data_IF_963450266368
#
_entry.id   IF_963450266368
#
_cell.length_a   1.000
_cell.length_b   1.000
_cell.length_c   1.000
_cell.angle_alpha   90.00
_cell.angle_beta   90.00
_cell.angle_gamma   90.00
#
_symmetry.space_group_name_H-M   'P 1'
#
loop_
_entity.id
_entity.type
_entity.pdbx_description
1 polymer ?
#
# COMPACT_ATOMS: atom_id res chain seq x y z
N UNK A 1 30.71 -43.12 -56.86
CA UNK A 1 29.42 -43.57 -56.82
C UNK A 1 29.12 -43.87 -55.71
N UNK A 2 28.65 -43.21 -54.35
CA UNK A 2 27.28 -43.37 -54.01
C UNK A 2 27.34 -44.35 -52.76
N UNK A 3 26.70 -44.10 -51.95
CA UNK A 3 26.01 -43.06 -50.84
C UNK A 3 26.16 -43.71 -49.51
N UNK A 4 26.27 -43.01 -48.29
CA UNK A 4 26.03 -42.19 -47.64
C UNK A 4 25.30 -43.23 -46.30
N UNK A 5 25.65 -42.56 -45.02
CA UNK A 5 25.49 -43.05 -43.92
C UNK A 5 23.96 -42.45 -42.93
N UNK A 6 23.36 -43.37 -42.69
CA UNK A 6 22.34 -42.27 -41.83
C UNK A 6 21.99 -43.05 -40.09
N UNK A 7 22.62 -42.65 -39.12
CA UNK A 7 22.09 -42.61 -37.70
C UNK A 7 20.73 -41.71 -37.54
N UNK A 8 19.67 -41.93 -37.21
CA UNK A 8 18.80 -40.98 -36.61
C UNK A 8 18.54 -41.51 -35.41
N UNK A 9 18.70 -40.64 -34.16
CA UNK A 9 18.83 -40.70 -32.64
C UNK A 9 17.33 -40.61 -32.78
N UNK A 10 17.33 -41.14 -31.58
CA UNK A 10 15.78 -41.34 -30.81
C UNK A 10 15.14 -39.71 -30.37
N UNK A 11 13.97 -39.31 -30.78
CA UNK A 11 12.96 -38.42 -30.46
C UNK A 11 13.08 -38.11 -29.26
N UNK A 12 12.81 -38.01 -27.88
CA UNK A 12 12.17 -38.28 -26.57
C UNK A 12 11.83 -36.37 -26.68
N UNK A 13 10.20 -36.59 -27.03
CA UNK A 13 9.62 -35.46 -26.96
C UNK A 13 9.08 -34.97 -25.60
N UNK A 14 10.04 -33.88 -25.20
CA UNK A 14 9.81 -33.12 -23.99
C UNK A 14 8.71 -32.19 -23.93
N UNK A 15 7.69 -32.71 -23.12
CA UNK A 15 6.29 -31.64 -23.20
C UNK A 15 6.52 -30.70 -22.33
N UNK A 16 6.64 -29.65 -22.48
CA UNK A 16 7.26 -28.34 -21.82
C UNK A 16 5.56 -27.86 -20.53
N UNK A 17 4.81 -28.30 -19.86
CA UNK A 17 3.85 -27.77 -18.41
C UNK A 17 4.18 -25.78 -19.16
N UNK A 18 3.90 -25.48 -19.24
CA UNK A 18 3.88 -23.60 -19.13
C UNK A 18 2.85 -23.89 -18.19
N UNK A 19 2.74 -23.52 -16.55
CA UNK A 19 2.40 -23.69 -15.63
C UNK A 19 2.44 -22.11 -15.79
N UNK A 20 1.01 -21.35 -16.67
CA UNK A 20 0.89 -19.98 -16.05
C UNK A 20 0.48 -19.68 -14.46
N UNK A 21 1.70 -19.36 -14.10
CA UNK A 21 1.91 -18.45 -12.69
C UNK A 21 0.49 -17.62 -12.50
N UNK A 22 -0.67 -17.76 -12.58
CA UNK A 22 -1.70 -16.46 -12.03
C UNK A 22 -1.19 -16.27 -10.73
N UNK A 23 -1.02 -15.24 -10.64
CA UNK A 23 -0.67 -14.34 -9.48
C UNK A 23 -1.89 -14.74 -8.55
N UNK A 24 -2.04 -15.55 -7.90
CA UNK A 24 -3.23 -15.01 -7.05
C UNK A 24 -3.36 -13.73 -6.31
N UNK A 25 -3.69 -13.13 -6.69
CA UNK A 25 -4.36 -11.33 -6.51
C UNK A 25 -5.68 -11.99 -5.18
N UNK A 26 -4.87 -11.58 -4.12
CA UNK A 26 -5.94 -11.38 -3.26
C UNK A 26 -6.93 -10.22 -2.96
N UNK A 27 -7.70 -10.21 -2.31
CA UNK A 27 -8.77 -8.94 -2.14
C UNK A 27 -8.93 -7.78 -3.10
N UNK A 28 -9.90 -7.43 -3.76
CA UNK A 28 -10.17 -6.18 -4.76
C UNK A 28 -10.59 -5.13 -4.01
N UNK A 29 -10.48 -3.90 -3.48
CA UNK A 29 -11.16 -3.00 -3.43
C UNK A 29 -11.32 -1.90 -3.73
N UNK A 30 -12.68 -1.05 -3.70
CA UNK A 30 -12.87 0.36 -4.21
C UNK A 30 -14.44 0.45 -4.02
N UNK A 31 -14.74 1.95 -3.06
CA UNK A 31 -15.60 2.53 -3.33
C UNK A 31 -15.59 3.26 -1.81
N UNK A 32 -16.83 3.03 -1.05
CA UNK A 32 -16.86 3.36 0.66
C UNK A 32 -16.72 2.50 1.57
N UNK A 33 -15.35 2.79 2.41
CA UNK A 33 -15.17 2.48 3.53
C UNK A 33 -16.05 2.89 4.70
N UNK A 34 -16.96 2.52 5.71
CA UNK A 34 -17.32 2.99 6.77
C UNK A 34 -16.62 2.66 8.33
N UNK A 35 -16.03 1.26 8.08
CA UNK A 35 -15.45 0.64 9.16
C UNK A 35 -13.71 0.34 8.69
N UNK A 36 -13.02 0.22 9.81
CA UNK A 36 -11.27 -0.17 9.56
C UNK A 36 -11.42 -1.40 8.61
N UNK A 37 -10.88 -1.47 7.38
CA UNK A 37 -10.70 -2.29 6.27
C UNK A 37 -9.24 -3.16 6.82
N UNK A 38 -9.17 -4.48 7.31
CA UNK A 38 -8.19 -5.36 7.53
C UNK A 38 -8.21 -5.84 6.61
N UNK A 39 -6.66 -5.93 6.27
CA UNK A 39 -6.03 -6.55 5.34
C UNK A 39 -5.53 -8.41 5.95
N UNK A 40 -6.15 -9.30 5.50
CA UNK A 40 -5.37 -10.51 5.76
C UNK A 40 -4.65 -11.06 4.59
N UNK A 41 -4.85 -10.62 3.48
CA UNK A 41 -4.14 -10.61 2.18
C UNK A 41 -2.88 -9.82 1.20
N UNK A 42 -2.64 -10.19 0.09
CA UNK A 42 -2.24 -9.44 -1.23
C UNK A 42 -3.38 -8.51 -1.39
N UNK A 43 -3.64 -7.12 -1.55
CA UNK A 43 -4.80 -6.71 -1.81
C UNK A 43 -4.48 -5.50 -2.88
N UNK A 44 -5.84 -5.13 -3.61
CA UNK A 44 -5.71 -4.09 -4.79
C UNK A 44 -6.19 -3.24 -4.86
N UNK A 45 -6.73 -1.90 -5.34
CA UNK A 45 -7.58 -0.80 -5.69
C UNK A 45 -7.51 -1.46 -6.99
N UNK A 46 -9.59 -1.62 -7.26
CA UNK A 46 -9.43 -1.61 -8.55
C UNK A 46 -10.76 -0.53 -8.87
N UNK A 47 -10.64 0.74 -8.00
CA UNK A 47 -11.07 1.91 -7.70
C UNK A 47 -11.01 2.64 -6.53
N UNK A 48 -11.49 4.22 -7.04
CA UNK A 48 -11.10 5.27 -5.91
C UNK A 48 -11.75 4.43 -4.76
N UNK A 49 -11.17 5.09 -3.57
CA UNK A 49 -11.44 4.36 -2.02
C UNK A 49 -12.04 6.30 -1.53
N UNK A 50 -12.93 6.09 -0.83
CA UNK A 50 -13.50 6.83 -0.07
C UNK A 50 -13.48 6.62 1.60
N UNK A 51 -12.89 7.01 2.56
CA UNK A 51 -12.94 6.51 3.72
C UNK A 51 -13.72 7.16 4.53
N UNK A 52 -14.38 6.47 5.17
CA UNK A 52 -15.65 7.52 6.27
C UNK A 52 -15.38 7.07 7.77
N UNK A 53 -14.35 6.50 8.08
CA UNK A 53 -14.05 6.24 9.08
C UNK A 53 -13.48 7.05 10.21
N UNK A 54 -13.68 7.11 11.25
CA UNK A 54 -13.49 7.89 12.67
C UNK A 54 -12.51 7.13 14.12
N UNK A 55 -12.29 7.76 14.34
CA UNK A 55 -11.63 7.64 15.62
C UNK A 55 -10.53 6.21 15.19
N UNK A 56 -10.34 5.93 14.27
CA UNK A 56 -9.26 4.16 14.15
C UNK A 56 -9.00 4.25 12.55
N UNK A 57 -7.82 4.09 12.16
CA UNK A 57 -7.21 3.61 10.51
C UNK A 57 -8.46 3.39 9.47
N UNK A 58 -8.17 4.16 8.37
CA UNK A 58 -9.41 3.77 7.65
C UNK A 58 -9.04 1.99 7.01
N UNK A 59 -7.53 1.91 6.71
CA UNK A 59 -7.05 0.29 6.14
C UNK A 59 -6.00 0.30 7.06
N UNK A 60 -6.19 -1.49 8.19
CA UNK A 60 -5.19 -1.58 8.88
C UNK A 60 -4.65 -2.97 8.09
N UNK A 61 -3.16 -3.28 7.98
CA UNK A 61 -2.67 -4.55 8.18
C UNK A 61 -2.97 -5.65 8.95
N UNK A 62 -3.80 -6.37 8.55
CA UNK A 62 -4.00 -7.61 10.06
C UNK A 62 -3.49 -8.78 9.45
N UNK A 63 -2.25 -9.38 8.88
CA UNK A 63 -0.90 -9.83 8.77
C UNK A 63 0.37 -9.74 8.11
N UNK A 64 1.33 -10.12 8.28
CA UNK A 64 2.22 -10.16 7.62
C UNK A 64 2.58 -10.64 6.45
N UNK A 65 3.93 -9.99 5.90
CA UNK A 65 4.15 -10.27 4.61
C UNK A 65 3.25 -10.25 3.40
N UNK A 66 2.58 -9.58 3.11
CA UNK A 66 0.99 -8.94 2.36
C UNK A 66 1.36 -7.45 2.05
N UNK A 67 0.99 -7.03 0.64
CA UNK A 67 0.99 -5.75 0.44
C UNK A 67 -0.24 -5.42 0.21
N UNK A 68 -0.38 -3.90 -0.40
CA UNK A 68 -1.18 -3.27 -0.57
C UNK A 68 -1.16 -2.39 -1.87
N UNK A 69 -1.77 -2.79 -2.70
CA UNK A 69 -1.33 -1.88 -4.06
C UNK A 69 -2.57 -0.98 -4.55
N UNK A 70 -2.21 0.02 -4.54
CA UNK A 70 -3.12 1.36 -4.77
C UNK A 70 -2.98 1.86 -6.35
N UNK A 71 -2.21 0.90 -6.92
CA UNK A 71 -3.21 0.72 -8.77
C UNK A 71 -2.88 1.97 -9.44
N UNK A 72 -2.58 2.90 -8.86
CA UNK A 72 -2.79 4.27 -9.62
C UNK A 72 -4.41 5.07 -9.08
N UNK A 73 -5.04 4.45 -7.96
CA UNK A 73 -6.00 4.87 -7.28
C UNK A 73 -5.98 5.71 -6.22
N UNK A 74 -6.78 6.65 -5.63
CA UNK A 74 -7.05 7.45 -4.49
C UNK A 74 -7.41 6.80 -3.32
N UNK A 75 -7.17 6.95 -2.14
CA UNK A 75 -7.68 7.10 -0.55
C UNK A 75 -7.90 8.08 -0.36
N UNK A 76 -8.85 8.31 -0.40
CA UNK A 76 -9.30 10.17 -0.07
C UNK A 76 -10.26 9.88 1.72
N UNK A 77 -9.61 10.50 2.83
CA UNK A 77 -10.54 10.74 4.02
C UNK A 77 -11.57 11.66 4.00
N UNK A 78 -11.80 11.93 4.89
CA UNK A 78 -13.09 12.82 4.87
C UNK A 78 -13.07 14.05 5.30
N UNK A 79 -11.72 14.39 5.23
CA UNK A 79 -11.38 16.09 5.84
C UNK A 79 -11.03 16.93 4.89
N UNK A 80 -10.83 18.44 5.39
CA UNK A 80 -10.76 19.32 4.70
C UNK A 80 -9.94 19.17 3.56
N UNK A 81 -10.51 19.71 1.74
CA UNK A 81 -9.71 19.06 0.79
C UNK A 81 -8.23 20.31 0.61
N UNK A 82 -8.31 21.44 1.72
CA UNK A 82 -7.23 22.43 0.92
C UNK A 82 -6.38 21.95 2.36
N UNK A 83 -6.38 21.53 3.87
CA UNK A 83 -5.45 21.70 4.26
C UNK A 83 -5.22 20.23 5.21
N UNK A 84 -6.63 19.10 5.04
CA UNK A 84 -6.41 17.51 5.83
C UNK A 84 -6.76 17.52 6.78
N UNK A 85 -7.14 19.09 7.68
CA UNK A 85 -7.18 19.29 8.76
C UNK A 85 -9.49 19.46 8.81
N UNK A 86 -9.43 18.83 10.29
CA UNK A 86 -11.10 19.84 10.69
C UNK A 86 -10.67 20.09 12.20
N UNK A 87 -9.99 20.45 12.69
CA UNK A 87 -9.17 20.72 13.36
C UNK A 87 -7.40 20.76 13.96
N UNK A 88 -7.66 20.06 15.23
CA UNK A 88 -6.70 19.75 15.76
C UNK A 88 -6.36 18.12 15.55
N UNK A 89 -5.20 17.94 14.54
CA UNK A 89 -5.34 16.49 14.51
C UNK A 89 -5.42 15.01 15.51
N UNK A 90 -5.55 14.12 14.16
CA UNK A 90 -6.58 12.76 15.50
C UNK A 90 -5.43 11.65 14.79
N UNK A 91 -4.04 11.84 16.06
CA UNK A 91 -3.26 10.33 15.22
C UNK A 91 -4.10 9.08 15.42
N UNK A 92 -4.63 8.90 15.41
CA UNK A 92 -5.86 7.22 15.18
C UNK A 92 -6.79 7.21 13.98
N UNK A 93 -6.80 8.27 13.44
CA UNK A 93 -7.81 8.94 11.92
C UNK A 93 -6.81 9.11 10.59
N UNK A 94 -5.95 8.08 10.98
CA UNK A 94 -5.14 7.19 9.77
C UNK A 94 -5.44 6.82 8.01
N UNK A 95 -4.94 7.38 7.34
CA UNK A 95 -5.27 6.54 6.21
C UNK A 95 -4.68 4.93 6.00
N UNK A 96 -3.44 4.39 6.39
CA UNK A 96 -3.12 3.41 6.39
C UNK A 96 -2.04 3.41 7.42
N UNK A 97 -2.53 2.20 7.78
CA UNK A 97 -1.71 1.91 9.26
C UNK A 97 -1.23 0.30 9.06
N UNK A 98 -0.25 0.33 9.41
CA UNK A 98 0.32 -1.41 9.25
C UNK A 98 0.42 -2.03 10.67
N UNK A 99 0.12 -1.07 11.37
CA UNK A 99 -0.31 -2.20 12.64
C UNK A 99 0.32 -2.88 13.29
N UNK A 100 1.13 -2.67 13.41
CA UNK A 100 2.34 -3.82 14.49
C UNK A 100 3.08 -4.89 13.03
N UNK A 101 2.25 -4.84 11.88
CA UNK A 101 2.16 -6.30 10.86
C UNK A 101 3.85 -6.18 10.49
N UNK A 102 4.72 -6.96 10.47
CA UNK A 102 5.69 -7.05 9.73
C UNK A 102 6.10 -7.75 8.61
N UNK A 103 7.06 -6.85 7.38
CA UNK A 103 7.42 -7.41 5.68
C UNK A 103 5.80 -7.43 5.36
N UNK A 104 4.96 -5.79 6.04
CA UNK A 104 4.15 -4.94 5.05
C UNK A 104 4.52 -4.05 4.28
N UNK A 105 3.95 -3.85 3.24
CA UNK A 105 4.29 -2.29 2.51
C UNK A 105 2.74 -2.04 1.54
N UNK A 106 3.20 -0.81 1.17
CA UNK A 106 2.68 0.13 0.33
C UNK A 106 3.22 0.29 -0.91
N UNK A 107 2.50 -0.34 -2.22
CA UNK A 107 2.66 0.07 -3.21
C UNK A 107 1.91 0.94 -4.20
N UNK A 108 2.77 1.72 -4.91
CA UNK A 108 2.15 2.42 -5.91
C UNK A 108 2.24 2.10 -7.21
N UNK A 109 1.71 3.02 -8.63
CA UNK A 109 1.17 4.52 -8.25
C UNK A 109 0.04 4.24 -7.61
N UNK A 110 -0.51 5.53 -7.04
CA UNK A 110 -1.30 6.35 -6.17
C UNK A 110 -1.35 6.75 -5.20
N UNK A 111 -2.43 7.33 -4.74
CA UNK A 111 -2.66 8.97 -4.01
C UNK A 111 -3.27 8.61 -2.57
N UNK A 112 -2.70 9.08 -1.37
CA UNK A 112 -3.43 9.03 -0.06
C UNK A 112 -3.36 10.17 0.58
N UNK A 113 -4.65 10.49 1.00
CA UNK A 113 -4.74 12.11 1.09
C UNK A 113 -6.09 11.96 2.02
N UNK A 114 -6.25 13.38 2.70
CA UNK A 114 -7.13 13.77 3.54
C UNK A 114 -7.57 13.40 4.68
N UNK A 115 -6.80 12.86 5.22
CA UNK A 115 -6.73 12.17 6.79
C UNK A 115 -6.11 13.08 7.70
N UNK A 116 -7.21 13.16 9.25
CA UNK A 116 -7.12 13.72 10.03
C UNK A 116 -5.81 13.20 11.13
N UNK A 117 -5.16 12.19 10.85
CA UNK A 117 -3.91 11.78 11.12
C UNK A 117 -2.89 11.74 9.84
N UNK A 118 -2.27 10.56 10.20
CA UNK A 118 -1.02 10.30 9.03
C UNK A 118 -1.82 10.00 7.83
N UNK A 119 -1.35 9.83 6.52
CA UNK A 119 -1.42 9.51 5.25
C UNK A 119 -1.51 7.82 5.50
N UNK A 120 -0.25 7.55 5.49
CA UNK A 120 0.76 6.05 6.01
C UNK A 120 1.34 5.89 7.53
N UNK A 121 0.85 5.15 8.27
CA UNK A 121 1.65 5.06 9.51
C UNK A 121 1.77 3.65 9.81
N UNK A 122 3.66 3.89 9.96
CA UNK A 122 4.30 2.53 9.95
C UNK A 122 4.51 2.54 11.48
N UNK A 123 3.57 1.59 11.86
CA UNK A 123 3.12 1.83 13.96
C UNK A 123 4.01 0.46 14.02
N UNK A 124 4.89 0.31 14.83
CA UNK A 124 5.58 -1.19 15.58
C UNK A 124 5.98 -2.15 14.28
N UNK A 125 5.99 -1.49 13.41
CA UNK A 125 6.36 -2.30 12.03
C UNK A 125 7.99 -2.89 11.82
N UNK A 126 8.17 -4.17 11.93
CA UNK A 126 9.55 -4.61 11.44
C UNK A 126 9.70 -4.78 9.74
N UNK A 127 10.57 -4.15 9.16
CA UNK A 127 11.02 -4.40 8.08
C UNK A 127 9.80 -3.96 6.60
N UNK A 128 9.26 -3.20 7.18
CA UNK A 128 7.97 -2.55 6.35
C UNK A 128 8.36 -1.73 5.07
N UNK A 129 7.82 -1.42 3.76
CA UNK A 129 8.09 -0.44 2.40
C UNK A 129 7.26 0.50 2.49
N UNK A 130 7.29 1.07 1.68
CA UNK A 130 6.33 2.27 0.92
C UNK A 130 6.97 2.66 -0.19
N UNK A 131 6.22 2.69 -1.19
CA UNK A 131 6.84 2.48 -2.45
C UNK A 131 6.07 3.40 -3.71
N UNK A 132 6.46 4.18 -4.27
CA UNK A 132 5.92 5.20 -5.59
C UNK A 132 4.26 5.86 -4.93
N UNK A 133 4.08 6.38 -3.81
CA UNK A 133 3.08 6.82 -3.37
C UNK A 133 3.49 7.88 -3.61
N UNK A 134 1.94 8.85 -3.90
CA UNK A 134 1.90 9.97 -3.72
C UNK A 134 1.31 10.43 -2.19
N UNK A 135 1.83 11.65 -1.25
CA UNK A 135 0.80 11.29 -0.31
C UNK A 135 0.07 13.26 -0.25
N UNK A 136 -0.65 13.66 0.01
CA UNK A 136 -1.29 14.66 0.13
C UNK A 136 -1.80 15.07 1.14
N UNK A 137 -2.02 16.07 1.61
CA UNK A 137 -3.23 17.37 2.37
C UNK A 137 -3.52 15.97 3.64
N UNK A 138 -2.59 15.80 4.25
CA UNK A 138 -2.98 14.76 5.14
C UNK A 138 -2.67 15.82 6.53
N UNK A 139 -3.55 15.90 7.58
CA UNK A 139 -3.65 17.07 8.92
C UNK A 139 -1.85 16.82 9.80
N UNK A 140 -1.86 15.28 9.75
CA UNK A 140 -0.27 15.52 10.64
C UNK A 140 1.11 14.87 9.71
N UNK A 141 0.63 13.92 8.66
CA UNK A 141 2.52 13.81 7.97
C UNK A 141 1.46 13.15 6.95
N UNK A 142 2.24 12.82 5.52
CA UNK A 142 1.93 12.70 4.88
C UNK A 142 2.47 10.45 4.82
N UNK A 143 3.52 10.35 5.15
CA UNK A 143 4.35 8.87 5.74
C UNK A 143 4.78 8.91 6.93
N UNK A 144 4.68 8.39 8.11
CA UNK A 144 5.18 8.26 9.42
C UNK A 144 5.70 7.40 9.83
N UNK A 145 6.72 7.49 9.89
CA UNK A 145 7.62 6.19 10.71
C UNK A 145 7.56 6.39 12.55
N UNK A 146 6.88 5.64 12.97
CA UNK A 146 7.02 5.65 14.35
C UNK A 146 7.95 5.17 14.90
N UNK A 147 8.80 5.34 16.09
CA UNK A 147 9.94 4.70 16.88
C UNK A 147 9.56 3.39 17.43
N UNK A 148 8.76 3.24 17.41
CA UNK A 148 8.14 1.57 17.25
C UNK A 148 8.53 0.68 16.12
N UNK A 149 8.94 1.29 15.06
CA UNK A 149 8.86 0.74 13.88
C UNK A 149 10.60 0.75 13.63
N UNK A 150 10.96 -0.35 12.61
CA UNK A 150 12.47 -0.69 12.38
C UNK A 150 12.46 -1.21 10.84
N UNK A 151 13.84 -0.68 10.32
CA UNK A 151 13.96 -1.48 9.02
C UNK A 151 12.92 -0.68 8.11
N UNK A 152 12.84 -0.08 8.37
CA UNK A 152 11.31 0.44 6.91
C UNK A 152 11.99 1.46 5.60
N UNK A 153 11.98 0.54 4.99
CA UNK A 153 12.33 1.62 3.24
C UNK A 153 11.35 1.80 2.65
N UNK A 154 11.44 3.10 2.77
CA UNK A 154 10.65 4.47 1.73
C UNK A 154 11.23 4.94 0.61
N UNK A 155 10.47 4.39 -0.33
CA UNK A 155 11.22 4.65 -1.76
C UNK A 155 10.63 5.30 -3.05
N UNK A 156 11.09 5.89 -3.76
CA UNK A 156 10.30 6.76 -4.98
C UNK A 156 8.92 7.49 -4.44
N UNK A 157 8.90 7.88 -3.67
CA UNK A 157 7.61 8.78 -2.74
C UNK A 157 7.11 10.21 -2.90
N UNK A 158 6.38 10.23 -3.30
CA UNK A 158 6.35 11.96 -3.69
C UNK A 158 5.01 12.44 -2.30
N UNK A 159 5.74 13.06 -1.45
CA UNK A 159 5.17 13.99 0.02
C UNK A 159 4.60 15.23 -0.17
N UNK A 160 3.31 15.80 -0.51
CA UNK A 160 3.38 17.34 -0.39
C UNK A 160 2.40 17.68 0.13
N UNK A 161 2.66 18.98 0.72
CA UNK A 161 1.32 19.72 1.59
C UNK A 161 0.50 18.81 2.63
N UNK A 162 1.66 18.48 3.24
CA UNK A 162 1.18 16.99 4.64
C UNK A 162 1.49 18.30 5.61
N UNK A 163 0.68 17.54 6.79
CA UNK A 163 1.50 18.51 8.16
C UNK A 163 0.23 19.48 8.02
N UNK A 164 0.02 20.51 9.35
CA UNK A 164 -0.37 21.39 9.89
C UNK A 164 0.58 22.15 10.85
N UNK A 165 -0.31 23.81 11.09
CA UNK A 165 0.49 24.47 12.16
C UNK A 165 0.07 23.48 13.76
N UNK A 166 -0.98 22.93 13.91
CA UNK A 166 -1.28 22.02 15.14
C UNK A 166 -0.59 20.73 15.32
N UNK A 167 -0.20 20.29 13.90
CA UNK A 167 0.85 18.49 14.50
C UNK A 167 1.69 19.02 13.33
N UNK A 168 3.03 19.65 13.35
CA UNK A 168 4.38 19.85 12.19
C UNK A 168 4.59 18.19 12.24
N UNK A 169 4.50 17.72 11.73
CA UNK A 169 5.05 16.27 11.53
C UNK A 169 5.53 16.23 10.00
N UNK A 170 4.64 16.89 9.01
CA UNK A 170 5.25 16.87 7.54
C UNK A 170 5.45 16.04 6.46
N UNK A 171 5.91 16.03 5.68
CA UNK A 171 6.27 15.24 4.41
C UNK A 171 6.36 13.42 4.56
N UNK A 172 7.38 13.07 4.72
CA UNK A 172 7.69 11.21 5.29
C UNK A 172 8.56 11.41 6.60
#
# INVERSE_FOLDING_TARGET
MQTVKAFVVGALAGSALMLSATSAHGEDISGTIVRTLMLSENTRLIGDVTCNVTGAPCIAFGAPNIALNLNGFTITGPNDAATGCKGTSVGTETGISTNGQSNVGVRGPGVVQRFQGDGILFLGTAKGWVQGVTTTTNCMSGIRINPTSSGISVESNVSVRNGAAAAACGGI
#
